data_IF_277561772913
#
_entry.id   IF_277561772913
#
_cell.length_a   1.000
_cell.length_b   1.000
_cell.length_c   1.000
_cell.angle_alpha   90.00
_cell.angle_beta   90.00
_cell.angle_gamma   90.00
#
_symmetry.space_group_name_H-M   'P 1'
#
loop_
_entity.id
_entity.type
_entity.pdbx_description
1 polymer ?
#
# COMPACT_ATOMS: atom_id res chain seq x y z
N UNK A 1 -21.31 -30.85 4.05
CA UNK A 1 -20.69 -29.72 3.92
C UNK A 1 -19.80 -29.87 3.73
N UNK A 2 -18.95 -29.93 2.74
CA UNK A 2 -17.44 -29.71 2.77
C UNK A 2 -17.22 -28.22 2.73
N UNK A 3 -17.02 -27.35 3.86
CA UNK A 3 -16.33 -25.87 4.03
C UNK A 3 -14.99 -26.04 3.92
N UNK A 4 -14.78 -25.95 2.16
CA UNK A 4 -13.04 -26.55 1.82
C UNK A 4 -12.28 -24.91 2.74
N UNK A 5 -11.76 -24.79 3.67
CA UNK A 5 -11.50 -23.51 4.48
C UNK A 5 -10.84 -22.93 3.05
N UNK A 6 -11.10 -21.50 2.99
CA UNK A 6 -10.38 -20.72 2.32
C UNK A 6 -9.12 -20.23 2.93
N UNK A 7 -7.90 -20.62 1.79
CA UNK A 7 -6.53 -20.91 1.82
C UNK A 7 -6.20 -19.47 1.18
N UNK A 8 -5.83 -18.50 1.99
CA UNK A 8 -4.79 -17.46 1.30
C UNK A 8 -3.59 -17.82 0.77
N UNK A 9 -3.85 -17.60 -0.17
CA UNK A 9 -2.17 -18.04 -1.28
C UNK A 9 -1.47 -16.80 -1.10
N UNK A 10 0.16 -17.08 -1.29
CA UNK A 10 0.81 -16.37 -0.69
C UNK A 10 0.89 -14.77 -2.16
N UNK A 11 -0.29 -15.26 -3.32
CA UNK A 11 -0.45 -14.34 -4.21
C UNK A 11 -1.29 -13.50 -3.21
N UNK A 12 -2.58 -13.92 -2.63
CA UNK A 12 -3.55 -12.92 -2.03
C UNK A 12 -3.01 -12.17 -0.87
N UNK A 13 -2.17 -12.63 -0.44
CA UNK A 13 -1.29 -11.82 0.67
C UNK A 13 -0.46 -10.56 0.12
N UNK A 14 0.39 -10.91 -0.97
CA UNK A 14 0.70 -9.72 -1.54
C UNK A 14 -0.09 -9.02 -2.84
N UNK A 15 -1.17 -9.29 -2.77
CA UNK A 15 -2.44 -8.66 -3.31
C UNK A 15 -3.06 -7.64 -1.95
N UNK A 16 -2.99 -8.29 -0.89
CA UNK A 16 -3.71 -7.30 -0.12
C UNK A 16 -2.52 -6.85 0.24
N UNK A 17 -1.19 -6.90 0.79
CA UNK A 17 -0.22 -5.97 0.81
C UNK A 17 -0.29 -4.71 -0.03
N UNK A 18 -0.26 -5.16 -1.41
CA UNK A 18 -0.42 -3.77 -2.19
C UNK A 18 -1.23 -2.44 -2.43
N UNK A 19 -2.25 -3.66 -2.25
CA UNK A 19 -3.61 -2.45 -2.04
C UNK A 19 -3.45 -1.62 -0.55
N UNK A 20 -3.17 -2.59 0.34
CA UNK A 20 -3.04 -1.71 2.28
C UNK A 20 -1.66 -0.20 1.55
N UNK A 21 -0.91 -0.65 0.74
CA UNK A 21 0.25 0.44 0.75
C UNK A 21 -0.35 1.12 -0.37
N UNK A 22 -1.26 1.10 -1.65
CA UNK A 22 -1.90 2.07 -2.11
C UNK A 22 -2.81 3.15 -1.63
N UNK A 23 -3.31 2.35 -0.43
CA UNK A 23 -4.09 3.25 0.60
C UNK A 23 -3.97 4.29 1.41
N UNK A 24 -2.54 3.61 1.94
CA UNK A 24 -1.69 4.32 2.35
C UNK A 24 -0.97 5.89 1.68
N UNK A 25 -0.56 5.44 0.70
CA UNK A 25 0.03 6.35 -0.30
C UNK A 25 -1.56 7.42 -0.53
N UNK A 26 -2.28 6.94 -0.73
CA UNK A 26 -3.81 8.05 -0.64
C UNK A 26 -4.10 8.54 0.74
N UNK A 27 -3.91 8.43 1.84
CA UNK A 27 -4.33 9.13 2.81
C UNK A 27 -3.58 9.66 3.06
N UNK A 28 -1.58 9.26 3.02
CA UNK A 28 -0.88 10.50 3.27
C UNK A 28 -0.82 11.52 2.45
N UNK A 29 -1.49 11.45 1.15
CA UNK A 29 -1.39 12.85 0.39
C UNK A 29 -2.65 13.19 0.84
N UNK A 30 -3.41 12.74 1.10
CA UNK A 30 -4.59 13.31 1.76
C UNK A 30 -4.25 14.30 3.27
N UNK A 31 -3.52 13.68 4.07
CA UNK A 31 -3.11 14.40 5.07
C UNK A 31 -1.92 15.44 4.94
N UNK A 32 -1.21 15.62 3.84
CA UNK A 32 0.14 16.20 3.45
C UNK A 32 -0.91 17.58 3.14
N UNK A 33 -2.18 16.94 2.27
CA UNK A 33 -2.82 18.41 1.35
C UNK A 33 -3.87 19.38 2.84
N UNK A 34 -4.04 18.52 3.70
CA UNK A 34 -5.09 18.93 4.81
C UNK A 34 -4.23 19.67 6.29
N UNK A 35 -3.00 19.33 6.01
CA UNK A 35 -2.03 19.76 7.44
C UNK A 35 -1.43 20.96 6.28
N UNK A 36 -2.33 22.13 6.86
CA UNK A 36 -2.43 23.55 6.32
C UNK A 36 -1.30 24.23 7.49
N UNK A 37 -1.04 23.98 8.59
CA UNK A 37 -0.57 24.81 9.54
C UNK A 37 1.28 23.84 9.82
N UNK A 38 0.77 22.88 9.87
CA UNK A 38 2.81 22.07 10.68
C UNK A 38 3.45 22.12 9.26
N UNK A 39 4.51 22.63 8.88
CA UNK A 39 5.22 22.46 7.55
C UNK A 39 5.89 21.01 8.21
N UNK A 40 6.54 20.50 9.33
CA UNK A 40 7.25 19.59 9.45
C UNK A 40 6.29 18.76 9.02
N UNK A 41 5.23 18.44 9.98
CA UNK A 41 4.18 17.41 9.72
C UNK A 41 3.69 16.89 8.14
N UNK A 42 3.32 17.86 7.71
CA UNK A 42 3.02 18.07 5.81
C UNK A 42 4.22 17.61 5.18
N UNK A 43 5.60 18.12 5.39
CA UNK A 43 7.04 16.99 4.86
C UNK A 43 6.85 15.49 5.11
N UNK A 44 7.10 15.28 6.30
CA UNK A 44 6.59 13.46 6.96
C UNK A 44 5.46 13.30 5.74
N UNK A 45 4.26 13.54 6.25
CA UNK A 45 3.34 12.77 5.29
C UNK A 45 3.84 12.33 3.93
N UNK A 46 4.18 13.65 3.26
CA UNK A 46 4.90 13.57 1.40
C UNK A 46 5.69 12.67 1.38
N UNK A 47 7.04 12.14 2.21
CA UNK A 47 7.87 11.70 2.40
C UNK A 47 6.88 9.79 2.37
N UNK A 48 6.74 9.68 3.33
CA UNK A 48 5.47 8.87 3.48
C UNK A 48 4.96 7.94 2.69
N UNK A 49 4.17 9.00 1.46
CA UNK A 49 3.72 8.78 0.58
C UNK A 49 4.62 8.48 -0.34
N UNK A 50 6.06 8.79 -0.68
CA UNK A 50 6.69 8.43 -1.73
C UNK A 50 7.19 7.10 -1.22
N UNK A 51 7.81 6.60 -0.29
CA UNK A 51 8.09 5.43 0.57
C UNK A 51 6.71 4.60 0.41
N UNK A 52 5.47 4.63 0.61
CA UNK A 52 4.25 3.63 0.26
C UNK A 52 4.40 3.57 -0.86
N UNK A 53 4.90 4.25 -1.86
CA UNK A 53 4.69 4.33 -3.53
C UNK A 53 5.85 3.09 -4.00
N UNK A 54 7.07 3.31 -3.65
CA UNK A 54 8.01 2.44 -3.65
C UNK A 54 7.60 1.26 -3.48
N UNK A 55 7.25 0.77 -1.73
CA UNK A 55 6.84 -0.32 -1.27
C UNK A 55 5.48 -0.87 -2.53
N UNK A 56 4.80 0.12 -2.28
CA UNK A 56 3.49 -0.99 -3.68
C UNK A 56 4.25 -1.27 -4.52
N UNK A 57 4.85 -0.28 -5.86
CA UNK A 57 5.77 -0.85 -6.68
C UNK A 57 6.80 -1.86 -6.60
N UNK A 58 7.57 -2.28 -5.78
CA UNK A 58 7.69 -3.62 -5.15
C UNK A 58 7.09 -4.81 -5.03
N UNK A 59 5.73 -4.41 -4.73
CA UNK A 59 4.82 -5.59 -4.24
C UNK A 59 4.04 -6.07 -6.01
N UNK A 60 3.99 -4.57 -6.42
CA UNK A 60 3.15 -5.21 -8.05
C UNK A 60 4.27 -5.51 -8.39
N UNK A 61 5.75 -5.54 -8.62
CA UNK A 61 6.31 -6.22 -9.65
C UNK A 61 6.81 -8.05 -9.12
N UNK A 62 6.18 -8.14 -7.91
CA UNK A 62 6.75 -9.80 -7.33
C UNK A 62 5.54 -10.25 -7.12
N UNK A 63 4.00 -9.46 -7.53
CA UNK A 63 2.75 -9.87 -8.04
C UNK A 63 2.69 -10.38 -9.53
N UNK A 64 3.48 -9.88 -10.46
CA UNK A 64 3.49 -9.96 -11.73
C UNK A 64 4.08 -11.10 -11.91
N UNK A 65 5.24 -11.14 -11.06
CA UNK A 65 6.18 -12.60 -11.15
C UNK A 65 5.54 -14.02 -10.81
N UNK A 66 4.26 -13.62 -9.99
CA UNK A 66 3.01 -14.56 -9.62
C UNK A 66 2.57 -15.17 -10.92
N UNK A 67 2.17 -13.97 -11.90
CA UNK A 67 0.84 -14.29 -12.75
C UNK A 67 1.59 -14.66 -14.78
N UNK A 68 3.14 -14.99 -14.34
CA UNK A 68 3.53 -15.09 -15.61
C UNK A 68 4.15 -16.36 -15.10
#
# INVERSE_FOLDING_TARGET
MDERPIRFTSRDRLLRAWQNSMELVRDFQLYAGEEQHTNDTRALFRELAEEECMHAARLREQLHRYEN
#
